data_IF_353031487717
#
_entry.id   IF_353031487717
#
_cell.length_a   1.000
_cell.length_b   1.000
_cell.length_c   1.000
_cell.angle_alpha   90.00
_cell.angle_beta   90.00
_cell.angle_gamma   90.00
#
_symmetry.space_group_name_H-M   'P 1'
#
loop_
_entity.id
_entity.type
_entity.pdbx_description
1 polymer ?
#
# COMPACT_ATOMS: atom_id res chain seq x y z
N UNK A 1 42.17 43.28 -14.88
CA UNK A 1 43.25 41.84 -14.50
C UNK A 1 44.08 42.07 -13.39
N UNK A 2 44.54 41.09 -12.95
CA UNK A 2 45.24 41.05 -11.50
C UNK A 2 44.60 41.06 -10.23
N UNK A 3 44.14 39.62 -10.46
CA UNK A 3 44.44 38.77 -8.54
C UNK A 3 43.51 37.48 -8.85
N UNK A 4 43.67 36.87 -10.13
CA UNK A 4 43.37 35.32 -10.33
C UNK A 4 44.61 34.36 -9.88
N UNK A 5 45.38 34.46 -9.08
CA UNK A 5 46.48 33.69 -8.38
C UNK A 5 46.22 33.28 -6.51
N UNK A 6 44.92 33.36 -6.78
CA UNK A 6 44.51 32.41 -5.59
C UNK A 6 44.67 31.03 -5.85
N UNK A 7 45.58 30.08 -5.68
CA UNK A 7 45.97 28.56 -5.33
C UNK A 7 44.49 28.26 -5.26
N UNK A 8 44.13 27.56 -6.78
CA UNK A 8 42.91 26.54 -6.01
C UNK A 8 43.51 25.20 -5.24
N UNK A 9 43.52 25.61 -4.48
CA UNK A 9 43.72 24.54 -3.40
C UNK A 9 42.65 23.36 -2.79
N UNK A 10 42.46 22.32 -2.38
CA UNK A 10 40.82 21.76 -2.06
C UNK A 10 40.57 22.39 -0.69
N UNK A 11 41.58 22.85 0.08
CA UNK A 11 41.18 23.81 1.15
C UNK A 11 40.62 25.20 0.89
N UNK A 12 40.84 26.00 -0.05
CA UNK A 12 40.18 27.39 -0.28
C UNK A 12 39.10 26.35 -0.99
N UNK A 13 38.91 25.74 -1.82
CA UNK A 13 37.69 25.40 -2.71
C UNK A 13 36.29 25.06 -1.25
N UNK A 14 37.17 23.73 -0.30
CA UNK A 14 36.64 23.85 0.19
C UNK A 14 35.94 24.68 1.83
N UNK A 15 36.77 25.65 1.96
CA UNK A 15 36.75 27.01 2.79
C UNK A 15 35.46 27.69 2.35
N UNK A 16 35.90 28.19 1.02
CA UNK A 16 34.37 28.73 0.00
C UNK A 16 33.14 28.25 0.22
N UNK A 17 33.22 26.76 -0.29
CA UNK A 17 31.69 25.51 -0.48
C UNK A 17 30.66 25.52 0.96
N UNK A 18 31.63 25.88 2.39
CA UNK A 18 31.12 26.09 3.55
C UNK A 18 31.62 27.27 4.28
N UNK A 19 31.44 28.65 3.92
CA UNK A 19 31.22 29.84 4.01
C UNK A 19 30.21 30.11 4.41
N UNK A 20 29.93 30.80 5.12
CA UNK A 20 28.37 31.31 5.85
C UNK A 20 28.03 33.24 5.47
N UNK A 21 28.92 33.59 4.29
CA UNK A 21 28.92 34.39 4.02
C UNK A 21 28.50 34.56 2.28
N UNK A 22 28.30 32.79 1.59
CA UNK A 22 28.01 33.36 0.18
C UNK A 22 26.60 32.64 0.27
N UNK A 23 25.35 33.40 -0.44
CA UNK A 23 23.93 32.75 -0.49
C UNK A 23 24.19 31.08 -1.18
N UNK A 24 23.30 30.46 -0.99
CA UNK A 24 23.73 29.34 -1.72
C UNK A 24 23.21 29.24 -3.48
N UNK A 25 23.28 30.43 -3.70
CA UNK A 25 23.48 30.17 -5.06
C UNK A 25 24.74 30.33 -5.81
N UNK A 26 25.10 31.51 -4.82
CA UNK A 26 26.36 31.90 -5.16
C UNK A 26 27.83 30.70 -5.16
N UNK A 27 27.07 29.66 -3.86
CA UNK A 27 28.38 28.40 -3.78
C UNK A 27 27.68 27.74 -4.67
N UNK A 28 26.53 26.94 -5.47
CA UNK A 28 26.39 26.69 -6.56
C UNK A 28 27.06 27.04 -7.41
N UNK A 29 27.35 28.62 -7.90
CA UNK A 29 27.90 29.01 -9.54
C UNK A 29 29.12 28.41 -8.93
N UNK A 30 29.86 28.61 -8.14
CA UNK A 30 31.07 28.26 -7.48
C UNK A 30 31.54 27.29 -7.64
N UNK A 31 30.63 26.65 -7.36
CA UNK A 31 30.73 24.44 -7.69
C UNK A 31 30.91 24.12 -8.63
N UNK A 32 29.95 24.81 -9.86
CA UNK A 32 29.46 24.54 -11.85
C UNK A 32 31.01 25.15 -11.81
N UNK A 33 31.62 26.10 -11.41
CA UNK A 33 32.68 26.74 -12.11
C UNK A 33 33.98 25.68 -12.07
N UNK A 34 34.24 25.35 -10.65
CA UNK A 34 35.21 24.51 -10.04
C UNK A 34 34.77 22.66 -11.05
N UNK A 35 33.86 22.49 -11.03
CA UNK A 35 33.40 21.27 -12.22
C UNK A 35 34.07 21.36 -13.10
N UNK A 36 33.51 22.63 -13.99
CA UNK A 36 33.78 22.92 -15.43
C UNK A 36 35.30 23.44 -15.78
N UNK A 37 36.54 23.65 -14.74
CA UNK A 37 38.02 23.40 -14.77
C UNK A 37 38.24 22.87 -15.07
N UNK A 38 39.28 23.88 -16.55
CA UNK A 38 40.22 23.01 -17.23
C UNK A 38 41.22 22.01 -17.05
N UNK A 39 41.41 20.56 -16.99
CA UNK A 39 42.43 19.81 -17.08
C UNK A 39 43.43 20.57 -16.05
N UNK A 40 44.42 21.65 -16.84
CA UNK A 40 45.45 22.40 -16.03
C UNK A 40 45.43 22.95 -14.31
N UNK A 41 44.54 22.75 -14.12
CA UNK A 41 44.73 22.70 -12.50
C UNK A 41 44.12 21.67 -11.78
N UNK A 42 45.54 21.06 -11.08
CA UNK A 42 44.90 19.56 -10.88
C UNK A 42 44.43 19.63 -9.47
N UNK A 43 42.62 19.22 -9.07
CA UNK A 43 42.29 19.31 -7.60
C UNK A 43 42.52 17.62 -7.57
N UNK A 44 42.77 16.62 -6.76
CA UNK A 44 42.76 15.70 -5.99
C UNK A 44 40.98 15.33 -5.96
N UNK A 45 40.59 13.91 -6.73
CA UNK A 45 39.50 14.03 -6.28
C UNK A 45 38.30 14.99 -6.61
N UNK A 46 38.67 16.02 -7.25
CA UNK A 46 37.86 17.20 -7.44
C UNK A 46 35.82 16.73 -7.81
N UNK A 47 36.48 15.45 -8.90
CA UNK A 47 34.60 14.97 -9.14
C UNK A 47 33.81 14.30 -7.77
N UNK A 48 34.38 13.92 -7.07
CA UNK A 48 34.00 13.10 -5.20
C UNK A 48 33.69 14.39 -4.80
N UNK A 49 34.78 15.67 -4.42
CA UNK A 49 34.84 16.37 -3.27
C UNK A 49 33.52 17.18 -3.72
N UNK A 50 33.09 17.90 -5.00
CA UNK A 50 32.27 18.53 -5.31
C UNK A 50 30.53 17.60 -5.37
N UNK A 51 30.70 16.31 -5.63
CA UNK A 51 29.34 15.54 -5.29
C UNK A 51 28.77 15.47 -3.79
N UNK A 52 30.24 15.32 -3.21
CA UNK A 52 29.79 15.04 -1.75
C UNK A 52 29.60 16.64 -0.95
N UNK A 53 30.09 17.63 -1.29
CA UNK A 53 29.84 18.74 -1.22
C UNK A 53 28.50 19.14 -1.76
N UNK A 54 27.92 19.01 -2.66
CA UNK A 54 26.52 18.87 -3.54
C UNK A 54 25.42 18.48 -2.29
N UNK A 55 25.78 17.07 -2.36
CA UNK A 55 24.45 16.10 -1.45
C UNK A 55 24.65 16.56 0.27
N UNK A 56 25.78 16.90 0.73
CA UNK A 56 25.81 17.41 2.33
C UNK A 56 25.12 18.46 2.02
N UNK A 57 25.07 19.59 1.18
CA UNK A 57 24.18 21.10 1.44
C UNK A 57 23.20 20.79 1.54
N UNK A 58 22.24 19.53 0.58
CA UNK A 58 20.94 19.61 0.07
C UNK A 58 20.67 18.75 1.83
N UNK A 59 21.18 18.01 2.48
CA UNK A 59 21.11 17.25 3.35
C UNK A 59 21.24 18.58 5.01
N UNK A 60 22.10 18.87 5.19
CA UNK A 60 22.31 20.38 5.86
C UNK A 60 21.46 21.37 5.57
N UNK A 61 20.65 21.69 4.58
CA UNK A 61 19.72 22.63 4.41
C UNK A 61 18.44 22.26 4.86
N UNK A 62 17.88 20.65 5.09
CA UNK A 62 16.90 20.26 5.66
C UNK A 62 16.51 20.80 7.14
N UNK A 63 15.39 21.87 7.33
CA UNK A 63 15.29 22.16 8.78
C UNK A 63 15.10 21.37 10.49
N UNK A 64 15.77 21.79 10.94
CA UNK A 64 15.91 21.27 12.27
C UNK A 64 14.70 20.99 13.11
N UNK A 65 13.97 22.57 12.81
CA UNK A 65 12.93 23.39 13.70
C UNK A 65 12.29 24.66 13.26
N UNK A 66 11.45 24.40 12.43
CA UNK A 66 10.56 25.85 12.28
C UNK A 66 10.09 25.83 10.73
N UNK A 67 9.45 27.21 9.99
CA UNK A 67 8.94 27.24 8.87
C UNK A 67 9.30 26.88 7.84
N UNK A 68 9.40 26.15 6.71
CA UNK A 68 9.86 26.38 5.77
C UNK A 68 10.13 27.27 4.80
N UNK A 69 11.07 27.53 4.10
CA UNK A 69 11.34 29.13 3.73
C UNK A 69 10.88 29.11 2.04
N UNK A 70 11.63 28.41 1.73
CA UNK A 70 11.34 28.00 0.40
C UNK A 70 12.52 28.21 -0.33
N UNK A 71 13.82 29.18 0.33
CA UNK A 71 14.84 29.25 -0.47
C UNK A 71 15.70 28.17 -0.25
N UNK A 72 15.71 26.96 0.49
CA UNK A 72 16.64 25.81 1.38
C UNK A 72 17.21 25.07 -0.03
N UNK A 73 18.42 24.41 0.11
CA UNK A 73 19.13 23.92 -1.16
C UNK A 73 18.26 22.62 -1.57
N UNK A 74 17.89 22.34 -1.14
CA UNK A 74 16.93 21.27 -1.22
C UNK A 74 15.33 21.74 -1.90
N UNK A 75 14.98 22.74 -1.76
CA UNK A 75 13.62 23.21 -2.55
C UNK A 75 14.15 24.18 -3.90
N UNK A 76 15.72 23.89 -4.02
CA UNK A 76 16.41 25.02 -5.29
C UNK A 76 16.31 23.90 -6.51
N UNK A 77 15.57 24.11 -7.20
CA UNK A 77 15.61 23.41 -8.45
C UNK A 77 17.25 23.36 -9.43
N UNK A 78 18.17 24.03 -8.70
CA UNK A 78 19.28 24.39 -9.71
C UNK A 78 20.56 23.30 -9.76
N UNK A 79 19.93 22.89 -7.79
CA UNK A 79 20.54 22.04 -6.87
C UNK A 79 20.54 20.91 -7.42
N UNK A 80 19.21 20.08 -7.99
CA UNK A 80 19.01 19.65 -8.57
C UNK A 80 19.36 19.16 -9.61
N UNK A 81 19.32 20.09 -10.46
CA UNK A 81 19.84 19.75 -12.33
C UNK A 81 21.27 19.52 -12.40
N UNK A 82 22.12 20.12 -11.28
CA UNK A 82 23.78 20.16 -11.14
C UNK A 82 23.91 18.59 -10.71
N UNK A 83 22.90 18.43 -9.60
CA UNK A 83 23.04 16.67 -8.79
C UNK A 83 22.79 15.75 -10.04
N UNK A 84 22.04 15.90 -11.19
CA UNK A 84 21.79 15.50 -12.34
C UNK A 84 22.44 14.88 -13.45
N UNK A 85 23.69 16.37 -13.65
CA UNK A 85 24.35 16.32 -14.78
C UNK A 85 25.78 15.47 -14.18
N UNK A 86 25.79 15.62 -12.75
CA UNK A 86 27.33 14.68 -12.09
C UNK A 86 26.85 13.34 -12.37
N UNK A 87 25.76 12.93 -11.63
CA UNK A 87 25.33 11.82 -11.86
C UNK A 87 25.17 10.99 -12.80
N UNK A 88 24.99 11.80 -13.88
CA UNK A 88 25.05 11.15 -15.61
C UNK A 88 26.61 11.28 -15.87
N UNK A 89 27.74 12.08 -15.00
CA UNK A 89 29.13 11.97 -15.42
C UNK A 89 29.56 10.87 -15.11
N UNK A 90 29.24 10.34 -14.22
CA UNK A 90 29.97 8.92 -13.08
C UNK A 90 29.37 7.82 -13.78
N UNK A 91 27.92 8.05 -13.95
CA UNK A 91 27.40 7.12 -14.77
C UNK A 91 28.35 6.91 -16.42
N UNK A 92 28.41 7.44 -16.91
CA UNK A 92 29.05 7.76 -18.27
C UNK A 92 30.79 7.15 -18.16
N UNK A 93 31.06 7.38 -17.15
CA UNK A 93 32.90 6.96 -17.19
C UNK A 93 33.10 6.18 -16.36
N UNK A 94 32.17 5.20 -15.70
CA UNK A 94 32.23 4.33 -15.05
C UNK A 94 33.21 4.13 -13.83
N UNK A 95 33.73 5.37 -13.37
CA UNK A 95 34.30 5.80 -11.76
C UNK A 95 33.62 5.27 -10.99
N UNK A 96 33.91 4.39 -9.81
CA UNK A 96 33.99 3.82 -9.22
C UNK A 96 33.56 5.38 -7.88
N UNK A 97 32.14 5.74 -7.29
CA UNK A 97 32.11 6.90 -6.15
C UNK A 97 32.66 5.92 -5.45
N UNK A 98 34.08 5.72 -5.03
CA UNK A 98 34.33 5.46 -3.34
C UNK A 98 33.81 6.62 -2.16
N UNK A 99 33.10 5.81 -1.57
CA UNK A 99 32.80 6.02 -0.01
C UNK A 99 31.68 7.19 0.23
N UNK A 100 31.01 7.77 -0.28
CA UNK A 100 29.94 9.46 -0.36
C UNK A 100 28.92 8.18 0.42
N UNK A 101 28.35 8.06 1.69
CA UNK A 101 27.33 7.93 2.17
C UNK A 101 26.44 9.01 2.24
N UNK A 102 25.48 9.21 1.55
CA UNK A 102 24.47 10.49 1.52
C UNK A 102 22.80 9.52 2.26
N UNK A 103 22.26 9.96 3.13
CA UNK A 103 21.00 10.08 3.67
C UNK A 103 19.84 10.81 2.52
N UNK A 104 20.24 10.45 1.26
CA UNK A 104 18.96 10.85 0.12
C UNK A 104 17.52 10.09 1.12
N UNK A 105 16.99 9.68 1.47
CA UNK A 105 16.00 8.93 1.98
C UNK A 105 15.55 10.19 2.69
N UNK A 106 16.21 10.34 3.79
CA UNK A 106 15.69 12.06 4.41
C UNK A 106 15.55 13.23 3.42
N UNK A 107 15.85 13.32 2.43
CA UNK A 107 15.56 14.72 1.87
C UNK A 107 14.38 14.35 0.87
N UNK A 108 14.33 13.22 0.68
CA UNK A 108 12.97 12.74 -0.68
C UNK A 108 12.14 12.65 0.44
N UNK A 109 11.59 12.34 1.36
CA UNK A 109 11.15 12.05 3.16
C UNK A 109 10.59 13.64 2.81
N UNK A 110 11.52 14.43 3.13
CA UNK A 110 11.34 15.82 3.25
C UNK A 110 10.54 16.66 2.21
N UNK A 111 10.79 16.62 1.25
CA UNK A 111 10.24 16.98 -0.13
C UNK A 111 9.12 16.40 -0.32
N UNK A 112 8.54 15.37 0.30
CA UNK A 112 7.25 15.11 0.20
C UNK A 112 6.37 15.56 1.14
N UNK A 113 7.13 15.78 2.18
CA UNK A 113 6.41 16.61 3.40
C UNK A 113 6.36 18.11 3.05
N UNK A 114 6.73 18.45 2.39
CA UNK A 114 6.50 20.02 1.93
C UNK A 114 4.73 20.05 0.87
N UNK A 115 4.17 18.98 0.39
CA UNK A 115 3.06 18.82 0.11
C UNK A 115 2.37 20.01 1.42
N UNK A 116 2.23 19.94 2.03
CA UNK A 116 1.60 20.82 3.74
C UNK A 116 1.78 22.19 3.54
N UNK A 117 2.99 22.68 3.02
CA UNK A 117 3.56 23.96 3.00
C UNK A 117 2.69 24.32 1.79
N UNK A 118 2.50 23.87 0.61
CA UNK A 118 1.67 24.34 -0.54
C UNK A 118 0.51 25.30 -0.61
N UNK A 119 -0.15 24.96 0.44
CA UNK A 119 -1.20 25.74 0.07
C UNK A 119 -0.89 27.74 1.12
N UNK A 120 0.23 27.72 2.11
CA UNK A 120 0.86 28.59 2.50
C UNK A 120 2.01 29.56 1.98
N UNK A 121 2.91 28.72 0.91
CA UNK A 121 3.97 29.28 0.45
C UNK A 121 3.96 29.40 -1.02
N UNK A 122 3.90 30.08 -1.22
CA UNK A 122 4.10 30.46 -2.77
C UNK A 122 4.86 30.42 -3.75
N UNK A 123 6.56 30.38 -3.04
CA UNK A 123 7.26 29.84 -2.89
C UNK A 123 7.88 28.15 -3.76
N UNK A 124 7.16 27.59 -2.74
CA UNK A 124 7.29 26.05 -2.86
C UNK A 124 5.93 25.70 -3.83
N UNK A 125 4.74 26.24 -3.99
CA UNK A 125 3.36 25.92 -4.55
C UNK A 125 4.39 26.11 -6.14
N UNK A 126 5.28 27.41 -6.61
CA UNK A 126 5.07 27.68 -7.87
C UNK A 126 6.48 26.65 -8.34
N UNK A 127 7.27 25.72 -7.71
CA UNK A 127 8.38 25.24 -8.03
C UNK A 127 8.00 23.68 -7.70
N UNK A 128 7.16 23.59 -7.20
CA UNK A 128 6.67 21.77 -6.34
C UNK A 128 6.99 20.98 -7.24
N UNK A 129 6.36 21.11 -8.62
CA UNK A 129 6.32 20.14 -10.14
C UNK A 129 7.45 19.93 -10.35
N UNK A 130 8.36 21.21 -10.66
CA UNK A 130 9.56 21.02 -11.48
C UNK A 130 10.31 20.44 -10.42
N UNK A 131 10.86 20.74 -9.27
CA UNK A 131 11.21 20.34 -8.12
C UNK A 131 10.92 18.56 -7.93
N UNK A 132 9.65 18.40 -8.30
CA UNK A 132 9.68 16.60 -8.25
C UNK A 132 9.88 15.88 -9.54
N UNK A 133 9.89 16.75 -10.51
CA UNK A 133 10.69 16.53 -11.85
C UNK A 133 11.59 16.06 -11.36
N UNK A 134 12.76 17.02 -11.26
CA UNK A 134 14.40 16.63 -11.26
C UNK A 134 14.90 16.04 -10.42
N UNK A 135 14.12 16.00 -9.04
CA UNK A 135 14.18 14.83 -7.86
C UNK A 135 13.91 13.77 -8.45
N UNK A 136 12.96 13.63 -8.94
CA UNK A 136 12.69 12.04 -10.25
C UNK A 136 13.50 11.53 -10.75
N UNK A 137 14.17 12.61 -11.67
CA UNK A 137 15.43 11.76 -12.59
C UNK A 137 16.52 11.59 -11.98
N UNK A 138 17.00 12.18 -10.71
CA UNK A 138 18.13 12.05 -10.13
C UNK A 138 17.51 10.41 -9.28
N UNK A 139 16.45 10.78 -8.66
CA UNK A 139 16.49 9.47 -8.28
C UNK A 139 16.18 7.97 -8.43
N UNK A 140 15.76 8.20 -10.61
CA UNK A 140 15.71 6.89 -11.27
C UNK A 140 16.77 6.86 -11.28
N UNK A 141 18.34 7.95 -11.62
CA UNK A 141 19.66 7.22 -12.13
C UNK A 141 20.25 6.44 -10.20
N UNK A 142 19.87 7.17 -9.18
CA UNK A 142 20.29 6.42 -8.28
C UNK A 142 19.78 4.62 -7.99
N UNK A 143 18.74 4.92 -8.26
CA UNK A 143 18.10 3.40 -8.23
C UNK A 143 18.33 2.05 -9.65
N UNK A 144 18.50 3.11 -10.52
CA UNK A 144 18.79 1.89 -11.52
C UNK A 144 20.08 1.82 -11.73
N UNK A 145 20.95 2.65 -11.91
CA UNK A 145 22.56 3.14 -12.47
C UNK A 145 23.53 3.17 -11.38
N UNK A 146 23.43 3.79 -10.29
CA UNK A 146 24.10 3.60 -9.27
C UNK A 146 23.27 3.20 -7.91
N UNK A 147 23.12 1.89 -8.05
CA UNK A 147 22.06 1.74 -7.25
C UNK A 147 23.23 1.38 -5.54
N UNK A 148 24.11 0.51 -5.99
CA UNK A 148 25.28 0.57 -4.87
C UNK A 148 26.15 1.77 -3.77
N UNK A 149 25.59 3.03 -4.74
CA UNK A 149 26.08 4.18 -4.15
C UNK A 149 24.79 4.80 -3.16
N UNK A 150 23.34 3.97 -4.02
CA UNK A 150 21.75 4.90 -3.61
C UNK A 150 22.04 4.12 -1.57
N UNK A 151 22.40 2.48 -1.68
CA UNK A 151 22.20 1.55 -0.83
C UNK A 151 21.33 1.84 0.46
N UNK A 152 19.77 2.26 -0.55
CA UNK A 152 18.93 2.14 1.03
C UNK A 152 18.31 1.09 1.21
N UNK A 153 17.91 0.68 2.51
CA UNK A 153 17.52 -0.44 2.90
C UNK A 153 15.86 -0.68 2.66
N UNK A 154 15.53 -1.91 3.53
CA UNK A 154 13.95 -2.31 3.55
C UNK A 154 13.64 -0.88 4.35
N UNK A 155 13.79 -0.65 5.56
CA UNK A 155 13.35 0.28 6.28
C UNK A 155 13.54 1.72 6.27
N UNK A 156 13.97 2.23 5.34
CA UNK A 156 14.35 3.56 4.52
C UNK A 156 13.01 3.78 3.16
N UNK A 157 13.07 2.62 2.48
CA UNK A 157 12.36 2.10 1.64
C UNK A 157 10.60 2.23 2.36
N UNK A 158 10.50 1.92 3.61
CA UNK A 158 9.21 1.50 4.06
C UNK A 158 8.71 3.08 4.20
N UNK A 159 10.00 3.90 4.98
CA UNK A 159 9.41 5.17 5.18
C UNK A 159 9.44 6.47 4.24
N UNK A 160 10.24 6.19 3.38
CA UNK A 160 9.77 6.81 1.69
C UNK A 160 8.74 6.10 1.27
N UNK A 161 8.16 4.98 1.06
CA UNK A 161 6.67 4.68 0.65
C UNK A 161 5.76 5.29 1.49
N UNK A 162 5.62 5.66 2.67
CA UNK A 162 4.97 5.91 3.54
C UNK A 162 4.52 7.39 3.36
N UNK A 163 5.97 8.20 3.38
CA UNK A 163 5.61 9.87 3.13
C UNK A 163 5.41 10.07 1.74
N UNK A 164 5.58 9.35 0.82
CA UNK A 164 4.91 9.72 -0.83
C UNK A 164 3.56 9.19 -0.65
N UNK A 165 3.04 7.85 0.03
CA UNK A 165 1.70 7.37 -0.68
C UNK A 165 0.88 8.64 0.36
N UNK A 166 1.18 9.20 2.12
CA UNK A 166 0.57 10.18 2.07
C UNK A 166 0.38 11.56 1.28
N UNK A 167 1.84 11.43 0.73
CA UNK A 167 1.43 12.90 -0.25
C UNK A 167 1.02 12.86 -1.37
N UNK A 168 0.75 11.50 -2.42
CA UNK A 168 -0.36 11.42 -2.76
C UNK A 168 -1.51 11.84 -2.74
N UNK A 169 -1.55 10.72 -1.45
CA UNK A 169 -3.55 11.02 -1.23
C UNK A 169 -3.38 12.02 -0.17
N UNK A 170 -2.82 13.10 -0.44
CA UNK A 170 -3.52 13.98 0.30
C UNK A 170 -3.71 15.06 -0.79
N UNK A 171 -2.69 14.64 -1.98
CA UNK A 171 -3.02 15.91 -3.67
C UNK A 171 -4.30 15.07 -4.25
N UNK A 172 -4.33 13.86 -3.92
CA UNK A 172 -5.59 13.46 -4.46
C UNK A 172 -6.45 13.65 -3.70
N UNK A 173 -7.04 13.96 -2.85
CA UNK A 173 -8.15 14.46 -2.22
C UNK A 173 -8.39 15.73 -2.53
N UNK A 174 -7.35 16.80 -2.61
CA UNK A 174 -7.43 17.89 -3.13
C UNK A 174 -8.18 19.06 -4.19
N UNK A 175 -7.73 17.68 -5.37
CA UNK A 175 -8.05 18.09 -6.79
C UNK A 175 -7.12 19.02 -7.45
N UNK A 176 -6.18 19.65 -6.97
CA UNK A 176 -5.72 20.98 -7.14
C UNK A 176 -4.82 21.37 -8.34
N UNK A 177 -4.20 20.00 -9.07
CA UNK A 177 -3.37 20.43 -10.90
C UNK A 177 -3.19 19.37 -10.66
N UNK A 178 -3.45 18.68 -12.02
CA UNK A 178 -3.10 17.53 -12.87
C UNK A 178 -1.55 17.07 -12.86
N UNK A 179 -0.69 17.92 -13.05
CA UNK A 179 0.73 17.96 -13.10
C UNK A 179 1.90 17.59 -12.28
N UNK A 180 1.11 18.10 -10.66
CA UNK A 180 1.90 17.61 -9.65
C UNK A 180 1.52 16.17 -9.21
N UNK A 181 0.34 15.49 -9.78
CA UNK A 181 -0.12 14.27 -9.39
C UNK A 181 0.65 13.14 -9.98
N UNK A 182 0.45 14.15 -11.45
CA UNK A 182 1.61 12.70 -12.32
C UNK A 182 3.12 12.82 -11.74
N UNK A 183 3.92 13.74 -11.21
CA UNK A 183 5.21 13.50 -11.31
C UNK A 183 5.16 12.69 -9.57
N UNK A 184 4.20 12.94 -8.31
CA UNK A 184 4.08 12.00 -6.94
C UNK A 184 4.02 11.00 -7.41
N UNK A 185 2.59 10.61 -8.58
CA UNK A 185 2.72 9.23 -8.99
C UNK A 185 3.51 8.51 -9.59
N UNK A 186 4.65 8.99 -10.31
CA UNK A 186 5.82 8.57 -11.01
C UNK A 186 6.44 8.07 -9.84
N UNK A 187 6.83 8.90 -8.80
CA UNK A 187 7.82 8.76 -7.81
C UNK A 187 7.06 7.49 -6.75
N UNK A 188 6.17 7.64 -6.41
CA UNK A 188 5.17 6.44 -5.91
C UNK A 188 5.50 5.51 -6.67
N UNK A 189 5.36 5.20 -7.55
CA UNK A 189 5.55 3.78 -8.63
C UNK A 189 7.33 3.42 -8.17
N UNK A 190 8.02 4.45 -8.70
CA UNK A 190 9.63 3.61 -8.76
C UNK A 190 10.18 2.95 -7.37
N UNK A 191 9.86 4.34 -6.07
CA UNK A 191 9.63 3.90 -4.97
C UNK A 191 9.26 2.71 -4.35
N UNK A 192 7.75 2.65 -4.98
CA UNK A 192 6.99 1.40 -4.31
C UNK A 192 7.49 -0.15 -5.15
N UNK A 193 8.10 0.16 -6.46
CA UNK A 193 8.36 -1.13 -7.18
C UNK A 193 10.10 -1.66 -6.73
N UNK A 194 10.52 -0.53 -6.02
CA UNK A 194 12.12 -1.14 -5.33
C UNK A 194 11.83 -1.30 -3.90
N UNK A 195 10.77 -1.16 -3.24
CA UNK A 195 10.04 -1.77 -2.16
C UNK A 195 9.68 -3.29 -2.18
N UNK A 196 8.88 -3.01 -2.92
CA UNK A 196 8.50 -4.82 -3.51
C UNK A 196 9.26 -5.53 -4.03
N UNK A 197 10.75 -5.49 -4.76
CA UNK A 197 12.07 -5.95 -4.66
C UNK A 197 12.38 -7.07 -3.42
N UNK A 198 12.61 -5.54 -2.48
CA UNK A 198 13.28 -5.83 -1.01
C UNK A 198 12.48 -6.72 -0.02
N UNK A 199 10.91 -6.39 -0.34
CA UNK A 199 10.04 -7.75 0.20
C UNK A 199 10.10 -8.53 0.06
N UNK A 200 10.32 -9.61 -1.51
CA UNK A 200 10.15 -10.79 -2.04
C UNK A 200 11.82 -10.77 -1.43
N UNK A 201 12.86 -10.21 -1.24
CA UNK A 201 14.18 -10.66 -1.04
C UNK A 201 14.12 -11.07 0.45
N UNK A 202 13.70 -10.15 1.21
CA UNK A 202 13.52 -10.66 2.48
C UNK A 202 13.28 -11.51 3.72
N UNK A 203 14.66 -12.19 4.48
CA UNK A 203 13.80 -13.23 4.66
C UNK A 203 13.53 -13.60 6.32
N UNK A 204 12.22 -11.66 6.49
CA UNK A 204 11.76 -11.98 7.44
C UNK A 204 10.72 -11.15 7.42
N UNK A 205 9.77 -12.58 6.60
CA UNK A 205 8.64 -11.87 5.95
C UNK A 205 7.55 -11.44 7.00
N UNK A 206 7.93 -11.64 8.23
CA UNK A 206 7.07 -11.18 9.59
C UNK A 206 7.26 -9.38 9.22
N UNK A 207 8.44 -8.93 9.82
CA UNK A 207 8.87 -7.76 9.30
C UNK A 207 7.93 -7.05 8.34
N UNK A 208 8.16 -7.86 7.11
CA UNK A 208 7.12 -6.83 6.06
C UNK A 208 5.46 -6.85 6.06
N UNK A 209 5.14 -7.82 6.71
CA UNK A 209 3.83 -7.96 7.35
C UNK A 209 3.47 -6.54 7.92
N UNK A 210 4.43 -6.84 9.29
CA UNK A 210 3.80 -5.61 10.08
C UNK A 210 4.03 -4.30 9.86
N UNK A 211 4.92 -4.39 8.62
CA UNK A 211 4.85 -2.59 7.68
C UNK A 211 3.89 -2.75 7.31
N UNK A 212 3.22 -3.33 6.11
CA UNK A 212 2.15 -3.06 5.72
C UNK A 212 1.63 -2.99 6.35
N UNK A 213 1.11 -4.10 7.20
CA UNK A 213 -0.06 -3.40 8.42
C UNK A 213 -0.63 -2.35 8.80
N UNK A 214 0.86 -1.61 9.72
CA UNK A 214 0.69 -0.82 10.67
C UNK A 214 1.26 0.84 9.59
N UNK A 215 1.84 0.49 8.81
CA UNK A 215 2.41 1.97 7.98
C UNK A 215 1.86 2.06 6.35
N UNK A 216 0.68 1.48 5.98
CA UNK A 216 0.89 1.67 4.90
C UNK A 216 -0.86 1.24 4.06
N UNK A 217 -1.25 -0.16 4.51
CA UNK A 217 -2.33 -0.18 4.58
C UNK A 217 -3.38 0.79 4.08
N UNK A 218 -4.11 1.76 5.17
CA UNK A 218 -4.59 2.32 5.42
C UNK A 218 -4.21 3.47 3.73
N UNK A 219 -3.85 3.91 3.64
CA UNK A 219 -2.87 5.28 3.23
C UNK A 219 -3.13 3.60 1.30
N UNK A 220 -2.88 2.93 1.45
CA UNK A 220 -3.00 2.20 0.23
C UNK A 220 -4.54 1.69 -0.37
N UNK A 221 -5.39 1.49 0.66
CA UNK A 221 -6.52 1.16 0.55
C UNK A 221 -7.25 2.51 0.42
N UNK A 222 -7.43 3.73 0.93
CA UNK A 222 -7.74 5.16 0.89
C UNK A 222 -7.20 5.71 -0.61
N UNK A 223 -5.82 5.42 -1.59
CA UNK A 223 -5.63 5.83 -2.49
C UNK A 223 -6.46 5.03 -3.74
N UNK A 224 -6.76 3.47 -3.35
CA UNK A 224 -7.28 3.01 -4.55
C UNK A 224 -8.91 3.38 -4.31
N UNK A 225 -9.80 3.78 -3.26
CA UNK A 225 -10.89 3.90 -3.32
C UNK A 225 -10.83 5.07 -4.02
N UNK A 226 -10.23 6.37 -3.50
CA UNK A 226 -10.20 7.51 -4.23
C UNK A 226 -9.95 7.51 -6.09
N UNK A 227 -9.05 6.52 -6.40
CA UNK A 227 -8.57 6.74 -7.91
C UNK A 227 -9.53 5.64 -8.24
N UNK A 228 -10.77 4.74 -7.74
CA UNK A 228 -11.81 4.08 -8.86
C UNK A 228 -13.12 5.06 -8.51
N UNK A 229 -13.26 5.77 -7.95
CA UNK A 229 -14.22 6.99 -7.69
C UNK A 229 -14.07 7.63 -8.78
N UNK A 230 -12.70 8.26 -9.08
CA UNK A 230 -12.51 8.58 -10.23
C UNK A 230 -12.32 8.39 -11.58
N UNK A 231 -12.95 6.79 -11.79
CA UNK A 231 -12.69 6.22 -13.16
C UNK A 231 -14.03 6.11 -13.89
N UNK A 232 -15.35 6.97 -13.09
CA UNK A 232 -16.29 7.15 -13.75
C UNK A 232 -16.94 7.69 -14.07
N UNK A 233 -15.71 9.10 -14.34
CA UNK A 233 -15.63 9.56 -15.33
C UNK A 233 -15.55 9.48 -17.33
N UNK A 234 -16.63 8.75 -17.73
CA UNK A 234 -16.35 8.00 -18.98
C UNK A 234 -15.43 8.90 -20.45
N UNK A 235 -15.00 9.95 -19.96
CA UNK A 235 -14.42 10.64 -21.08
C UNK A 235 -12.79 10.44 -21.04
N UNK A 236 -12.12 9.88 -20.11
CA UNK A 236 -10.87 10.17 -19.89
C UNK A 236 -9.68 8.69 -20.10
N UNK A 237 -10.54 7.64 -21.31
CA UNK A 237 -10.17 6.66 -22.31
C UNK A 237 -8.44 7.05 -22.78
N UNK A 238 -7.81 8.39 -23.05
CA UNK A 238 -6.56 8.35 -23.64
C UNK A 238 -5.53 9.31 -23.08
N UNK A 239 -5.80 9.56 -21.57
CA UNK A 239 -5.15 10.32 -21.07
C UNK A 239 -3.90 9.10 -20.20
N UNK A 240 -2.84 10.24 -20.34
CA UNK A 240 -1.03 9.12 -19.98
C UNK A 240 -1.75 9.16 -18.22
N UNK A 241 -2.49 10.55 -17.51
CA UNK A 241 -2.93 10.25 -16.08
C UNK A 241 -3.83 8.69 -16.36
N UNK A 242 -4.60 8.19 -16.75
CA UNK A 242 -5.16 7.18 -16.17
C UNK A 242 -4.12 5.73 -16.56
N UNK A 243 -3.31 5.93 -17.35
CA UNK A 243 -2.17 5.15 -17.42
C UNK A 243 -1.45 5.31 -15.85
N UNK A 244 -1.41 5.90 -15.32
CA UNK A 244 -0.44 6.13 -14.32
C UNK A 244 -1.41 5.71 -13.24
N UNK A 245 -2.62 6.38 -12.87
CA UNK A 245 -3.74 5.81 -12.06
C UNK A 245 -3.51 4.42 -12.14
N UNK A 246 -4.15 3.53 -13.03
CA UNK A 246 -3.68 2.59 -12.91
C UNK A 246 -2.23 1.38 -12.89
N UNK A 247 -1.63 2.10 -13.32
CA UNK A 247 -0.31 1.46 -12.50
C UNK A 247 -0.03 1.81 -11.23
N UNK A 248 -0.33 2.70 -10.42
CA UNK A 248 -0.33 3.11 -8.59
C UNK A 248 -1.25 1.75 -8.64
N UNK A 249 -2.69 1.25 -8.94
CA UNK A 249 -3.31 0.53 -8.46
C UNK A 249 -2.42 -0.76 -8.36
N UNK A 250 -2.26 -1.42 -9.14
CA UNK A 250 -1.31 -2.70 -9.66
C UNK A 250 -0.06 -2.52 -8.60
N UNK A 251 0.76 -1.57 -8.87
CA UNK A 251 1.96 -1.21 -7.44
C UNK A 251 1.09 -1.40 -6.22
N UNK A 252 0.44 -0.97 -5.37
CA UNK A 252 -0.73 -1.44 -4.84
C UNK A 252 -1.19 -2.34 -4.09
N UNK A 253 -1.98 -2.75 -4.78
CA UNK A 253 -2.53 -3.90 -4.99
C UNK A 253 -1.01 -5.40 -4.85
N UNK A 254 -0.08 -5.40 -5.45
CA UNK A 254 1.66 -6.09 -5.66
C UNK A 254 2.20 -6.07 -4.07
N UNK A 255 1.79 -4.71 -3.50
CA UNK A 255 2.70 -4.80 -2.31
C UNK A 255 1.54 -5.51 -1.16
N UNK A 256 0.35 -5.21 -1.03
CA UNK A 256 -0.24 -5.97 -0.41
C UNK A 256 -0.69 -6.91 -0.34
N UNK A 257 -0.65 -7.69 -1.60
CA UNK A 257 -0.86 -9.20 -1.69
C UNK A 257 0.61 -10.05 -1.47
N UNK A 258 1.50 -9.13 -1.19
CA UNK A 258 2.85 -9.92 -1.35
C UNK A 258 3.12 -9.80 0.50
N UNK A 259 2.99 -8.54 0.74
CA UNK A 259 3.27 -8.45 2.12
C UNK A 259 2.53 -8.52 3.38
N UNK A 260 1.03 -9.08 2.90
CA UNK A 260 -0.17 -9.43 4.15
C UNK A 260 -0.28 -11.17 3.45
N UNK A 261 0.02 -11.61 2.40
CA UNK A 261 -0.53 -13.14 1.99
C UNK A 261 0.60 -13.74 1.45
N UNK A 262 2.12 -13.61 2.18
CA UNK A 262 3.19 -14.40 1.57
C UNK A 262 2.51 -16.05 1.89
N UNK A 263 3.50 -16.84 1.69
CA UNK A 263 2.86 -18.17 1.76
C UNK A 263 3.91 -18.38 3.25
N UNK A 264 4.59 -17.71 4.00
CA UNK A 264 4.72 -17.96 4.80
C UNK A 264 3.90 -17.60 6.29
N UNK A 265 2.76 -16.65 5.95
CA UNK A 265 1.90 -16.18 6.73
C UNK A 265 0.56 -17.11 6.37
N UNK A 266 0.40 -17.83 5.64
CA UNK A 266 -1.03 -18.45 5.29
C UNK A 266 -1.02 -19.79 6.06
N UNK A 267 -0.10 -20.24 6.73
CA UNK A 267 0.05 -20.95 7.53
C UNK A 267 -1.16 -20.77 9.44
N UNK A 268 -0.24 -19.28 9.23
CA UNK A 268 -0.69 -18.34 10.38
C UNK A 268 -2.24 -18.55 10.39
N UNK A 269 -2.78 -18.04 9.14
CA UNK A 269 -3.98 -17.40 8.82
C UNK A 269 -4.86 -18.60 9.02
N UNK A 270 -4.22 -19.46 8.55
CA UNK A 270 -4.95 -21.54 9.33
C UNK A 270 -5.36 -21.43 10.80
N UNK A 271 -4.12 -21.40 10.79
CA UNK A 271 -4.67 -21.94 12.60
C UNK A 271 -5.33 -21.22 13.13
N UNK A 272 -5.11 -19.89 13.16
CA UNK A 272 -6.31 -18.37 13.55
C UNK A 272 -7.59 -19.43 13.06
N UNK A 273 -7.88 -19.05 12.23
CA UNK A 273 -9.55 -19.49 11.63
C UNK A 273 -9.73 -20.74 12.50
N UNK A 274 -9.04 -21.98 12.22
CA UNK A 274 -9.44 -22.81 13.02
C UNK A 274 -9.41 -22.87 14.61
N UNK A 275 -8.75 -22.47 15.48
CA UNK A 275 -9.11 -21.71 16.65
C UNK A 275 -10.31 -21.43 17.01
N UNK A 276 -10.65 -20.12 16.43
CA UNK A 276 -12.06 -18.94 16.23
C UNK A 276 -13.17 -20.13 16.16
N UNK A 277 -12.73 -21.33 15.29
CA UNK A 277 -14.19 -22.16 14.79
C UNK A 277 -14.30 -22.56 15.84
N UNK A 278 -13.21 -23.78 16.46
CA UNK A 278 -13.41 -24.21 17.38
C UNK A 278 -13.68 -23.55 18.94
N UNK A 279 -13.05 -22.61 19.41
CA UNK A 279 -13.75 -21.82 20.36
C UNK A 279 -15.49 -21.50 19.82
N UNK A 280 -15.54 -21.25 18.96
CA UNK A 280 -17.29 -20.71 18.10
C UNK A 280 -18.39 -21.97 18.52
N UNK A 281 -17.44 -23.51 17.83
CA UNK A 281 -18.07 -24.93 18.22
C UNK A 281 -18.08 -25.25 19.68
N UNK A 282 -17.38 -24.49 20.34
CA UNK A 282 -17.33 -24.71 21.95
C UNK A 282 -17.95 -24.09 22.87
N UNK A 283 -18.59 -22.86 22.37
CA UNK A 283 -19.64 -21.89 22.86
C UNK A 283 -20.68 -22.45 22.64
N UNK A 284 -20.87 -23.59 22.35
CA UNK A 284 -22.38 -24.27 22.21
C UNK A 284 -22.31 -25.75 23.20
N UNK A 285 -21.47 -26.31 23.70
CA UNK A 285 -20.96 -27.12 25.11
C UNK A 285 -20.16 -26.67 25.99
N UNK A 286 -21.25 -26.00 27.18
CA UNK A 286 -20.38 -25.94 28.43
C UNK A 286 -19.69 -26.54 28.78
N UNK A 287 -18.58 -26.13 28.96
CA UNK A 287 -17.55 -26.00 30.02
C UNK A 287 -16.06 -25.37 29.72
N UNK A 288 -16.04 -24.43 31.10
CA UNK A 288 -14.95 -23.58 31.01
C UNK A 288 -13.49 -24.15 31.95
N UNK A 289 -12.47 -23.69 31.62
CA UNK A 289 -11.45 -23.65 32.25
C UNK A 289 -10.15 -24.70 31.94
N UNK A 290 -8.89 -23.70 32.54
CA UNK A 290 -7.56 -24.75 32.15
C UNK A 290 -6.76 -24.47 30.71
N UNK A 291 -6.45 -23.29 30.40
CA UNK A 291 -5.47 -22.64 29.50
C UNK A 291 -5.33 -21.49 29.30
N UNK A 292 -5.05 -20.48 30.93
CA UNK A 292 -4.66 -19.15 30.89
C UNK A 292 -2.89 -19.28 30.97
N UNK A 293 -2.18 -19.74 30.89
CA UNK A 293 -1.14 -19.70 31.29
C UNK A 293 0.10 -19.89 30.14
N UNK A 294 -0.39 -20.24 28.78
CA UNK A 294 0.35 -20.35 27.26
C UNK A 294 -0.12 -18.61 26.42
N UNK A 295 -1.03 -18.30 26.86
CA UNK A 295 -1.80 -17.13 26.34
C UNK A 295 -0.90 -15.89 26.10
N UNK A 296 -0.05 -15.75 26.41
CA UNK A 296 0.68 -14.30 26.21
C UNK A 296 1.54 -14.51 25.37
N UNK A 297 1.73 -16.14 24.72
CA UNK A 297 3.21 -16.12 24.03
C UNK A 297 2.68 -15.60 22.28
N UNK A 298 1.48 -16.45 21.77
CA UNK A 298 0.83 -16.45 20.80
C UNK A 298 -0.28 -15.48 20.27
N UNK A 299 -0.80 -14.53 20.57
CA UNK A 299 -1.42 -13.41 20.39
C UNK A 299 -0.45 -12.14 19.31
N UNK A 300 1.16 -12.56 19.75
CA UNK A 300 1.72 -11.38 18.90
C UNK A 300 2.02 -12.01 17.46
N UNK A 301 1.37 -13.22 17.35
CA UNK A 301 2.00 -14.39 16.04
C UNK A 301 0.55 -14.38 15.16
N UNK A 302 -0.27 -13.84 15.06
CA UNK A 302 -1.58 -13.96 14.84
C UNK A 302 -2.09 -12.53 13.83
N UNK A 303 -1.41 -13.45 12.46
CA UNK A 303 -1.59 -12.52 11.10
C UNK A 303 -3.25 -12.32 10.67
N UNK A 304 -3.79 -12.86 10.81
CA UNK A 304 -5.62 -12.56 10.84
C UNK A 304 -6.09 -11.59 11.70
N UNK A 305 -5.40 -12.31 12.93
CA UNK A 305 -6.14 -10.48 14.20
C UNK A 305 -5.63 -9.29 13.85
N UNK A 306 -4.63 -9.42 13.49
CA UNK A 306 -3.99 -8.10 13.11
C UNK A 306 -4.64 -7.30 11.60
N UNK A 307 -5.10 -8.47 10.93
CA UNK A 307 -5.51 -7.58 9.59
C UNK A 307 -6.35 -7.11 9.96
N UNK A 308 -7.83 -7.92 10.82
CA UNK A 308 -8.83 -7.71 11.21
C UNK A 308 -8.81 -6.54 11.89
N UNK A 309 -7.72 -6.32 12.72
CA UNK A 309 -8.12 -5.48 13.94
C UNK A 309 -7.83 -3.93 13.34
N UNK A 310 -6.68 -3.91 12.07
CA UNK A 310 -6.82 -2.44 11.24
C UNK A 310 -7.64 -2.62 10.48
N UNK A 311 -8.58 -4.22 9.74
CA UNK A 311 -9.87 -3.06 9.02
C UNK A 311 -10.32 -2.32 10.04
N UNK A 312 -10.72 -2.94 11.34
CA UNK A 312 -11.83 -2.64 12.05
C UNK A 312 -11.13 -0.41 12.47
N UNK A 313 -9.90 -0.26 12.35
CA UNK A 313 -9.67 0.61 12.22
C UNK A 313 -9.54 1.77 11.39
N UNK A 314 -9.52 1.44 10.03
CA UNK A 314 -9.86 1.79 8.76
C UNK A 314 -11.28 1.96 8.62
N UNK A 315 -12.28 1.01 9.60
CA UNK A 315 -13.60 1.28 9.07
C UNK A 315 -14.09 2.14 10.25
N UNK A 316 -13.31 2.42 11.36
CA UNK A 316 -13.51 3.84 12.40
C UNK A 316 -13.29 4.93 11.35
N UNK A 317 -12.57 4.77 10.43
CA UNK A 317 -12.15 6.65 9.86
C UNK A 317 -13.08 7.16 8.72
N UNK A 318 -13.55 5.56 7.81
CA UNK A 318 -14.23 5.26 6.70
C UNK A 318 -14.21 3.96 6.01
N UNK A 319 -15.69 3.43 6.81
CA UNK A 319 -16.66 2.53 6.34
C UNK A 319 -17.16 2.23 4.89
N UNK A 320 -17.09 2.96 4.07
CA UNK A 320 -17.00 2.45 2.44
C UNK A 320 -15.74 2.05 1.91
N UNK A 321 -14.15 2.55 2.71
CA UNK A 321 -12.93 1.95 2.21
C UNK A 321 -13.06 0.78 2.78
N UNK A 322 -13.06 0.72 3.92
CA UNK A 322 -13.39 -0.81 4.87
C UNK A 322 -13.92 -1.90 4.17
N UNK A 323 -15.33 -1.64 3.29
CA UNK A 323 -15.96 -2.52 2.69
C UNK A 323 -15.78 -2.85 1.00
N UNK A 324 -15.13 -1.67 0.32
CA UNK A 324 -14.85 -2.16 -0.58
C UNK A 324 -13.36 -2.63 -0.80
N UNK A 325 -12.71 -2.44 -0.15
CA UNK A 325 -11.38 -2.99 0.00
C UNK A 325 -11.88 -4.92 0.67
N UNK A 326 -12.56 -5.14 0.90
CA UNK A 326 -12.89 -6.80 1.48
C UNK A 326 -12.54 -7.74 0.13
N UNK A 327 -13.29 -7.63 -0.85
CA UNK A 327 -13.50 -8.11 -2.36
C UNK A 327 -12.35 -8.44 -2.34
N UNK A 328 -11.29 -7.68 -2.59
CA UNK A 328 -9.66 -7.79 -3.01
C UNK A 328 -9.10 -8.55 -2.57
N UNK A 329 -9.09 -7.67 -1.05
CA UNK A 329 -8.79 -8.45 -0.24
C UNK A 329 -8.85 -10.14 -0.23
N UNK A 330 -9.99 -10.85 0.20
CA UNK A 330 -10.57 -11.99 -0.24
C UNK A 330 -9.82 -13.13 -1.30
N UNK A 331 -10.03 -12.01 -2.49
CA UNK A 331 -9.87 -12.75 -3.71
C UNK A 331 -7.74 -12.84 -3.48
N UNK A 332 -7.17 -12.38 -2.85
CA UNK A 332 -6.36 -12.59 -2.61
C UNK A 332 -5.27 -13.33 -1.52
N UNK A 333 -6.19 -13.38 -0.19
CA UNK A 333 -6.05 -14.47 0.71
C UNK A 333 -6.32 -15.88 -0.08
N UNK A 334 -7.62 -15.95 -1.04
CA UNK A 334 -7.92 -17.28 -1.82
C UNK A 334 -6.29 -18.08 -2.88
N UNK A 335 -5.90 -16.79 -3.52
CA UNK A 335 -5.19 -16.68 -4.39
C UNK A 335 -3.52 -17.52 -3.58
N UNK A 336 -3.41 -17.00 -2.92
CA UNK A 336 -2.74 -17.56 -1.92
C UNK A 336 -2.50 -18.58 -0.81
N UNK A 337 -4.08 -18.99 -0.53
CA UNK A 337 -4.21 -20.43 0.16
C UNK A 337 -3.96 -21.40 -1.25
N UNK A 338 -4.58 -21.19 -2.17
CA UNK A 338 -4.58 -22.22 -3.28
C UNK A 338 -2.78 -22.98 -3.81
N UNK A 339 -2.33 -21.36 -3.62
CA UNK A 339 -0.47 -21.49 -3.84
C UNK A 339 -0.02 -22.48 -3.13
N UNK A 340 -0.68 -22.15 -2.03
CA UNK A 340 0.41 -22.60 -0.60
C UNK A 340 0.12 -24.12 -0.67
N UNK A 341 -1.25 -24.15 -0.78
CA UNK A 341 -1.92 -26.09 -1.07
C UNK A 341 -1.35 -26.82 -2.13
N UNK A 342 -0.62 -25.87 -2.77
CA UNK A 342 -0.14 -26.70 -4.14
C UNK A 342 0.99 -27.31 -3.59
N UNK A 343 1.90 -26.15 -3.21
CA UNK A 343 2.99 -26.19 -2.78
C UNK A 343 3.72 -27.20 -1.33
N UNK A 344 2.57 -27.61 -0.91
CA UNK A 344 2.19 -28.30 -0.07
C UNK A 344 2.17 -29.52 -0.34
N UNK A 345 1.46 -30.00 -1.30
CA UNK A 345 1.35 -31.19 -2.41
C UNK A 345 2.29 -31.73 -2.51
N UNK A 346 2.99 -30.71 -3.68
CA UNK A 346 4.56 -31.17 -4.06
C UNK A 346 5.33 -31.78 -3.29
N UNK A 347 5.58 -30.91 -2.00
CA UNK A 347 6.23 -31.23 -0.88
C UNK A 347 6.20 -32.90 0.13
N UNK A 348 5.17 -33.48 -0.24
CA UNK A 348 4.56 -34.65 0.27
C UNK A 348 3.59 -34.39 1.94
N UNK A 349 4.33 -32.92 1.97
CA UNK A 349 4.10 -32.53 3.83
C UNK A 349 2.42 -32.92 4.53
N UNK A 350 1.77 -33.31 3.53
CA UNK A 350 -0.11 -33.37 3.42
C UNK A 350 -0.14 -34.75 3.44
N UNK A 351 0.61 -36.52 3.35
CA UNK A 351 -0.43 -37.34 3.07
C UNK A 351 -0.72 -38.04 4.57
N UNK A 352 -0.23 -37.38 5.59
CA UNK A 352 -1.60 -38.13 6.73
C UNK A 352 -2.02 -37.04 7.50
N UNK A 353 -3.13 -36.94 7.59
CA UNK A 353 -4.47 -35.64 8.36
C UNK A 353 -4.39 -34.53 8.01
N UNK A 354 -4.95 -34.76 6.47
CA UNK A 354 -5.96 -33.38 6.20
C UNK A 354 -6.61 -33.28 6.77
N UNK A 355 -7.10 -32.18 7.70
CA UNK A 355 -8.52 -31.42 8.68
C UNK A 355 -9.24 -32.21 7.86
N UNK A 356 -9.94 -33.02 7.58
CA UNK A 356 -11.01 -33.30 6.98
C UNK A 356 -12.16 -32.73 7.07
N UNK A 357 -12.08 -31.31 7.30
CA UNK A 357 -13.54 -30.37 8.08
C UNK A 357 -13.61 -28.84 8.11
N UNK A 358 -12.02 -28.43 7.26
CA UNK A 358 -11.85 -27.44 7.31
C UNK A 358 -11.33 -26.83 5.99
N UNK A 359 -11.89 -25.62 5.83
CA UNK A 359 -11.93 -24.90 4.87
C UNK A 359 -11.88 -23.18 4.94
N UNK A 360 -10.31 -22.93 5.00
CA UNK A 360 -9.53 -21.94 5.45
C UNK A 360 -10.34 -20.84 4.43
N UNK A 361 -10.59 -20.71 3.73
CA UNK A 361 -11.55 -19.77 2.49
C UNK A 361 -12.44 -19.41 2.98
N UNK A 362 -13.14 -20.53 3.28
CA UNK A 362 -14.53 -20.28 3.45
C UNK A 362 -15.04 -19.59 5.43
N UNK A 363 -13.98 -20.26 6.06
CA UNK A 363 -13.94 -19.25 7.59
C UNK A 363 -13.59 -17.80 7.16
N UNK A 364 -12.56 -17.68 6.50
CA UNK A 364 -11.96 -15.67 6.36
C UNK A 364 -12.92 -15.50 5.00
N UNK A 365 -14.49 -16.07 4.59
CA UNK A 365 -15.53 -15.44 4.16
C UNK A 365 -16.42 -14.96 5.34
N UNK A 366 -16.34 -15.79 6.59
CA UNK A 366 -17.40 -15.19 7.10
C UNK A 366 -16.79 -14.48 8.13
N UNK A 367 -15.38 -14.57 8.27
CA UNK A 367 -15.38 -12.98 9.05
C UNK A 367 -15.62 -11.84 8.42
N UNK A 368 -15.20 -11.88 7.17
CA UNK A 368 -15.78 -10.65 5.88
C UNK A 368 -16.94 -10.26 5.86
N UNK A 369 -18.17 -11.65 6.16
CA UNK A 369 -19.51 -11.17 6.40
C UNK A 369 -19.73 -10.81 7.56
N UNK A 370 -19.56 -10.97 8.53
CA UNK A 370 -19.71 -10.53 10.10
C UNK A 370 -19.53 -8.93 9.60
N UNK A 371 -18.30 -8.34 9.63
CA UNK A 371 -18.38 -7.20 8.88
C UNK A 371 -19.37 -6.24 8.30
N UNK A 372 -19.86 -7.28 6.61
CA UNK A 372 -20.73 -6.79 6.14
C UNK A 372 -22.24 -7.12 6.43
N UNK A 373 -22.98 -7.86 7.20
CA UNK A 373 -23.66 -7.80 7.78
C UNK A 373 -24.17 -7.03 9.09
N UNK A 374 -23.10 -6.68 10.04
CA UNK A 374 -23.55 -5.64 10.65
C UNK A 374 -23.81 -4.39 10.38
N UNK A 375 -23.46 -3.99 8.43
CA UNK A 375 -23.96 -2.76 8.12
C UNK A 375 -25.25 -2.98 7.79
N UNK A 376 -25.75 -4.10 6.84
CA UNK A 376 -26.70 -4.31 6.31
C UNK A 376 -28.08 -4.30 7.60
N UNK A 377 -27.78 -5.31 8.44
CA UNK A 377 -28.57 -5.44 9.67
C UNK A 377 -28.76 -4.40 10.94
N UNK A 378 -27.81 -3.81 10.52
CA UNK A 378 -28.28 -2.21 11.40
C UNK A 378 -28.46 -1.26 10.56
N UNK A 379 -28.81 -1.23 9.42
CA UNK A 379 -29.57 -0.30 8.75
C UNK A 379 -30.12 0.38 9.10
N UNK A 380 -31.01 1.03 10.27
CA UNK A 380 -31.95 1.77 11.06
C UNK A 380 -30.88 2.85 11.73
N UNK A 381 -29.86 2.28 11.76
CA UNK A 381 -28.18 3.68 12.00
C UNK A 381 -27.93 4.36 11.76
N UNK A 382 -28.26 3.69 9.85
CA UNK A 382 -27.57 4.29 8.88
C UNK A 382 -28.48 5.02 7.57
N UNK A 383 -28.65 6.19 7.81
CA UNK A 383 -29.16 6.91 6.70
C UNK A 383 -28.53 7.18 5.64
N UNK A 384 -27.39 6.85 5.40
CA UNK A 384 -26.44 6.77 3.95
C UNK A 384 -26.84 5.29 3.22
N UNK A 385 -27.55 5.51 2.40
CA UNK A 385 -28.30 4.70 1.04
C UNK A 385 -27.00 4.26 0.72
N UNK A 386 -26.14 4.99 -0.10
CA UNK A 386 -24.88 4.64 -0.44
C UNK A 386 -23.30 3.33 0.04
N UNK A 387 -23.68 3.63 1.45
CA UNK A 387 -22.67 2.66 2.03
C UNK A 387 -23.51 1.90 1.89
N UNK A 388 -24.81 1.09 2.18
CA UNK A 388 -25.38 -0.21 1.89
C UNK A 388 -25.31 -0.59 0.88
N UNK A 389 -25.56 0.23 -0.33
CA UNK A 389 -25.23 -0.32 -1.66
C UNK A 389 -23.69 -0.88 -1.89
N UNK A 390 -22.53 -0.07 -1.47
CA UNK A 390 -21.38 -0.77 -1.24
C UNK A 390 -21.57 -1.68 -0.81
N UNK A 391 -22.27 -2.34 0.71
CA UNK A 391 -21.81 -3.42 1.25
C UNK A 391 -22.84 -4.03 0.72
N UNK A 392 -23.59 -4.62 -0.06
CA UNK A 392 -24.00 -5.12 -0.50
C UNK A 392 -23.31 -6.00 -1.84
N UNK A 393 -23.28 -4.47 -2.68
CA UNK A 393 -22.11 -5.12 -3.67
C UNK A 393 -20.85 -5.75 -3.73
N UNK A 394 -20.17 -5.44 -2.24
CA UNK A 394 -18.85 -6.00 -1.67
C UNK A 394 -19.46 -7.16 -1.22
N UNK A 395 -20.47 -7.79 -0.69
CA UNK A 395 -20.59 -9.17 -0.46
C UNK A 395 -21.48 -9.67 -2.06
N UNK A 396 -22.10 -9.57 -2.56
CA UNK A 396 -21.96 -10.39 -4.22
C UNK A 396 -21.10 -10.40 -4.59
N UNK A 397 -19.59 -9.59 -4.81
CA UNK A 397 -18.72 -9.64 -5.12
C UNK A 397 -17.59 -10.91 -4.81
N UNK A 398 -17.78 -11.00 -3.62
CA UNK A 398 -17.13 -11.60 -2.41
C UNK A 398 -18.09 -13.24 -2.60
N UNK A 399 -18.99 -13.39 -2.87
CA UNK A 399 -20.13 -14.48 -3.29
C UNK A 399 -19.43 -15.22 -5.06
N UNK A 400 -19.47 -14.20 -5.26
CA UNK A 400 -19.42 -14.23 -6.75
C UNK A 400 -17.66 -15.31 -6.80
N UNK A 401 -16.71 -15.12 -5.98
CA UNK A 401 -15.45 -15.67 -5.42
C UNK A 401 -15.57 -16.55 -5.12
N UNK A 402 -16.57 -17.12 -4.48
CA UNK A 402 -17.15 -18.29 -3.61
C UNK A 402 -17.65 -19.29 -5.18
N UNK A 403 -18.22 -18.88 -5.77
CA UNK A 403 -18.07 -20.02 -7.57
C UNK A 403 -17.32 -19.83 -8.02
N UNK A 404 -16.50 -18.71 -8.57
CA UNK A 404 -15.58 -18.84 -9.17
C UNK A 404 -14.15 -19.72 -8.94
N UNK A 405 -14.18 -19.64 -7.30
CA UNK A 405 -13.12 -20.41 -7.09
C UNK A 405 -13.26 -22.01 -6.31
N UNK A 406 -14.94 -22.23 -6.50
CA UNK A 406 -15.72 -23.33 -5.93
C UNK A 406 -14.76 -23.56 -4.46
N UNK A 407 -15.45 -23.11 -3.98
CA UNK A 407 -14.61 -23.33 -2.26
C UNK A 407 -15.50 -23.72 -1.45
N UNK A 408 -16.96 -23.83 -2.03
CA UNK A 408 -17.93 -24.41 -1.92
C UNK A 408 -18.46 -24.88 -3.01
N UNK A 409 -18.55 -26.58 -2.54
CA UNK A 409 -19.61 -27.41 -3.58
C UNK A 409 -20.53 -28.73 -3.00
N UNK A 410 -21.36 -28.98 -3.42
CA UNK A 410 -22.67 -29.69 -2.64
C UNK A 410 -22.00 -31.39 -2.58
N UNK A 411 -20.89 -31.60 -2.61
CA UNK A 411 -20.05 -33.05 -2.35
C UNK A 411 -20.58 -34.14 -1.21
N UNK A 412 -21.26 -33.85 -0.34
CA UNK A 412 -21.97 -33.84 0.90
C UNK A 412 -20.47 -34.71 1.84
N UNK A 413 -19.89 -33.98 1.71
CA UNK A 413 -18.39 -34.54 2.60
C UNK A 413 -18.61 -33.19 3.78
N UNK A 414 -18.47 -33.57 4.88
CA UNK A 414 -18.45 -33.33 6.29
C UNK A 414 -18.18 -31.49 6.17
N UNK A 415 -17.04 -30.95 5.05
CA UNK A 415 -17.27 -29.77 5.05
C UNK A 415 -17.97 -28.89 4.50
N UNK A 416 -18.41 -29.56 3.07
CA UNK A 416 -19.88 -28.61 2.12
C UNK A 416 -20.74 -29.05 3.46
N UNK A 417 -21.38 -29.91 3.70
CA UNK A 417 -22.18 -30.11 5.11
C UNK A 417 -22.49 -29.29 5.98
N UNK A 418 -21.08 -28.79 6.50
CA UNK A 418 -21.35 -27.78 7.42
C UNK A 418 -21.15 -26.41 6.61
N UNK A 419 -20.88 -26.46 5.66
CA UNK A 419 -21.01 -24.86 5.39
C UNK A 419 -22.29 -24.85 4.81
N UNK A 420 -22.83 -25.45 3.83
CA UNK A 420 -23.92 -25.60 3.70
C UNK A 420 -24.96 -25.25 5.00
N UNK A 421 -24.67 -25.70 5.75
CA UNK A 421 -26.02 -25.66 7.31
C UNK A 421 -25.28 -24.13 7.86
N UNK A 422 -24.38 -23.39 7.22
CA UNK A 422 -24.24 -21.81 7.63
C UNK A 422 -24.55 -21.05 6.80
N UNK A 423 -24.31 -21.48 5.65
CA UNK A 423 -25.52 -20.57 4.28
C UNK A 423 -27.03 -20.74 4.44
N UNK A 424 -27.68 -22.17 4.93
CA UNK A 424 -29.08 -22.40 4.83
C UNK A 424 -29.40 -22.04 6.19
N UNK A 425 -28.53 -21.51 7.32
CA UNK A 425 -28.90 -20.99 8.63
C UNK A 425 -28.98 -19.65 8.56
N UNK A 426 -27.69 -19.72 9.26
CA UNK A 426 -27.13 -18.03 9.84
C UNK A 426 -26.99 -17.22 8.43
N UNK A 427 -26.89 -17.95 7.39
CA UNK A 427 -26.90 -16.60 6.29
C UNK A 427 -28.32 -16.37 6.00
N UNK A 428 -29.30 -17.52 5.04
CA UNK A 428 -30.40 -16.83 5.09
C UNK A 428 -31.08 -16.62 5.85
N UNK A 429 -31.26 -16.34 7.62
CA UNK A 429 -32.02 -16.36 8.67
C UNK A 429 -32.11 -14.65 8.39
N UNK A 430 -30.47 -14.06 8.30
CA UNK A 430 -30.41 -12.60 8.06
C UNK A 430 -30.89 -12.06 7.06
N UNK A 431 -30.97 -12.50 5.69
CA UNK A 431 -31.56 -12.36 4.55
C UNK A 431 -33.56 -12.23 4.18
N UNK A 432 -33.94 -13.20 5.42
CA UNK A 432 -34.92 -13.42 5.21
C UNK A 432 -36.08 -11.91 6.29
N UNK A 433 -35.26 -11.58 7.15
CA UNK A 433 -35.33 -10.60 7.90
C UNK A 433 -35.33 -9.07 6.87
N UNK A 434 -34.54 -9.21 6.04
CA UNK A 434 -33.99 -8.20 5.40
C UNK A 434 -35.29 -8.06 4.03
N UNK A 435 -35.54 -8.83 3.68
CA UNK A 435 -36.49 -9.23 2.61
C UNK A 435 -38.06 -8.84 2.44
N UNK A 436 -38.20 -8.35 4.18
CA UNK A 436 -39.66 -7.43 4.74
C UNK A 436 -39.10 -6.16 4.57
N UNK A 437 -38.15 -5.98 3.89
CA UNK A 437 -38.13 -4.35 3.91
C UNK A 437 -37.47 -4.12 2.27
N UNK A 438 -38.85 -3.15 1.49
CA UNK A 438 -38.64 -2.95 0.43
C UNK A 438 -37.85 -2.28 -0.27
N UNK A 439 -37.27 -1.58 0.59
CA UNK A 439 -36.14 -0.29 0.08
C UNK A 439 -34.56 -1.44 -0.25
N UNK A 440 -34.43 -3.12 0.37
CA UNK A 440 -33.88 -3.78 -0.01
C UNK A 440 -33.97 -4.60 -0.65
N UNK A 441 -34.59 -5.41 -0.85
CA UNK A 441 -35.10 -6.47 -1.54
C UNK A 441 -34.58 -6.70 -2.64
N UNK A 442 -34.12 -5.60 -3.59
CA UNK A 442 -33.50 -5.95 -5.19
C UNK A 442 -31.88 -6.57 -4.66
N UNK A 443 -31.78 -5.85 -3.35
CA UNK A 443 -30.28 -6.90 -2.94
C UNK A 443 -30.71 -8.15 -2.80
N UNK A 444 -31.41 -8.53 -1.69
CA UNK A 444 -30.94 -9.67 -1.70
C UNK A 444 -31.81 -10.44 -2.43
N UNK A 445 -32.37 -10.30 -3.40
CA UNK A 445 -32.59 -11.30 -4.78
C UNK A 445 -31.85 -11.54 -5.61
N UNK A 446 -30.97 -10.50 -5.49
CA UNK A 446 -29.39 -10.75 -6.49
C UNK A 446 -28.72 -11.75 -6.07
N UNK A 447 -28.32 -11.51 -4.28
CA UNK A 447 -28.03 -12.61 -3.85
C UNK A 447 -28.39 -13.91 -3.55
N UNK A 448 -29.62 -14.12 -3.60
CA UNK A 448 -30.67 -14.97 -4.07
C UNK A 448 -30.25 -15.83 -5.01
N UNK A 449 -30.08 -15.43 -6.29
CA UNK A 449 -30.25 -15.34 -7.76
C UNK A 449 -28.37 -15.72 -7.81
N UNK A 450 -27.83 -15.31 -7.03
CA UNK A 450 -25.77 -15.89 -6.74
C UNK A 450 -25.88 -17.03 -6.47
N UNK A 451 -26.80 -16.77 -4.60
CA UNK A 451 -26.10 -18.75 -4.14
C UNK A 451 -27.72 -19.77 -5.01
N UNK A 452 -28.62 -19.60 -5.65
CA UNK A 452 -28.97 -20.28 -6.68
C UNK A 452 -28.07 -21.02 -7.44
N UNK A 453 -27.30 -19.39 -7.85
CA UNK A 453 -26.09 -19.83 -9.16
C UNK A 453 -24.84 -20.77 -8.88
N UNK A 454 -24.76 -20.94 -7.70
CA UNK A 454 -23.56 -21.71 -6.49
C UNK A 454 -24.55 -23.39 -6.10
N UNK A 455 -25.43 -22.97 -6.00
CA UNK A 455 -26.06 -24.49 -5.49
C UNK A 455 -27.62 -24.31 -5.42
N UNK A 456 -28.58 -24.69 -5.70
CA UNK A 456 -29.35 -24.53 -5.85
C UNK A 456 -30.43 -25.07 -4.66
N UNK A 457 -29.73 -25.98 -4.08
CA UNK A 457 -30.17 -26.55 -2.72
C UNK A 457 -30.25 -25.53 -1.45
N UNK A 458 -29.49 -24.44 -1.36
CA UNK A 458 -29.63 -23.34 -0.89
C UNK A 458 -31.21 -22.86 -0.73
N UNK A 459 -31.61 -22.64 -1.62
CA UNK A 459 -33.03 -21.50 -2.02
C UNK A 459 -34.03 -22.63 -2.29
N UNK A 460 -34.45 -24.04 -2.64
CA UNK A 460 -34.98 -24.50 -2.60
C UNK A 460 -35.58 -25.08 -1.66
N UNK A 461 -35.27 -25.57 -0.32
CA UNK A 461 -35.62 -25.14 1.06
C UNK A 461 -36.16 -24.03 1.66
N UNK A 462 -36.39 -23.25 0.91
CA UNK A 462 -36.76 -22.05 1.49
C UNK A 462 -37.73 -21.08 0.46
N UNK A 463 -38.21 -22.16 -0.53
CA UNK A 463 -38.87 -21.23 -1.60
C UNK A 463 -40.22 -21.03 -1.01
N UNK A 464 -40.94 -21.34 0.00
CA UNK A 464 -42.50 -21.64 0.28
C UNK A 464 -42.56 -19.65 1.14
N UNK A 465 -41.04 -19.47 2.02
CA UNK A 465 -40.62 -18.13 1.95
C UNK A 465 -40.28 -17.42 0.86
N UNK A 466 -39.70 -17.36 0.35
CA UNK A 466 -39.76 -16.72 -0.81
C UNK A 466 -40.14 -16.73 -1.89
N UNK A 467 -41.21 -17.46 -2.14
CA UNK A 467 -41.95 -16.99 -3.04
C UNK A 467 -42.92 -15.94 -3.02
N UNK A 468 -43.51 -16.01 -1.11
CA UNK A 468 -44.33 -14.84 -1.06
C UNK A 468 -43.96 -13.43 -1.30
N UNK A 469 -42.87 -13.23 -1.22
CA UNK A 469 -41.64 -11.90 -1.16
C UNK A 469 -41.96 -11.55 -2.64
N UNK A 470 -41.57 -12.29 -3.57
CA UNK A 470 -41.21 -12.20 -5.27
C UNK A 470 -42.57 -11.38 -5.50
N UNK A 471 -44.21 -11.70 -4.86
CA UNK A 471 -44.91 -11.62 -5.49
C UNK A 471 -45.63 -10.08 -5.00
N UNK A 472 -45.21 -9.56 -3.96
CA UNK A 472 -45.26 -8.23 -3.16
C UNK A 472 -44.50 -7.11 -4.07
N UNK A 473 -43.45 -7.74 -4.61
CA UNK A 473 -43.03 -6.74 -5.65
C UNK A 473 -44.09 -6.31 -6.55
#
# INVERSE_FOLDING_TARGET
MDNLKSSFTIENISKSLKSTSLSNEEKLEFAKNIWNINNKIFIPRRREMILEWLCTTLVKSLPKKGTISGKEAFLNISFWQFLEEILKYFINKSENILSIRIPFPAIYSKIFQCIDEIPNNKIIKSNYRNLLEYSRKCLVILINSLSDFFRVGLDQYIILTSDISLALLKYLKNQVEDDILKELGLLFIEISNSLYGLQIQCPNQRKVFKYIITKHLQNFLEILHIIKCNENEEDLMKDEFYEIKKKIDNTIKNLINHGLFNQEHISGYTIYLQRQKLENDKINEHEKVEKAQKKKRSDNENYSKQLFEQLTIIGKSSKFIELESLPMLYKFFIKAQIKYNNVQKIKNLTMGKSNQGFSPEFEFFKEFYLYISEIILNDNNYNNKDLIDVAFQSLNKILNYIKEFNIYRPTNDEISKKQLEYLNKSFMDDYFILANKESLQKYVFEIWKLLLSIDYSLIDNHLEIILPLLIKV
#
